data_IF_625911981722
#
_entry.id   IF_625911981722
#
_cell.length_a   1.000
_cell.length_b   1.000
_cell.length_c   1.000
_cell.angle_alpha   90.00
_cell.angle_beta   90.00
_cell.angle_gamma   90.00
#
_symmetry.space_group_name_H-M   'P 1'
#
loop_
_entity.id
_entity.type
_entity.pdbx_description
1 polymer ?
#
# COMPACT_ATOMS: atom_id res chain seq x y z
N UNK A 1 8.80 23.60 -9.96
CA UNK A 1 8.07 22.43 -10.11
C UNK A 1 8.37 21.60 -8.99
N UNK A 2 9.13 20.96 -9.04
CA UNK A 2 9.71 19.66 -7.69
C UNK A 2 9.99 19.98 -6.60
N UNK A 3 10.32 21.69 -6.32
CA UNK A 3 9.69 22.00 -4.91
C UNK A 3 7.92 21.87 -4.53
N UNK A 4 7.99 21.92 -5.39
CA UNK A 4 5.90 22.22 -5.31
C UNK A 4 5.84 20.92 -4.64
N UNK A 5 6.01 19.54 -5.69
CA UNK A 5 5.63 18.34 -5.07
C UNK A 5 6.42 17.99 -4.08
N UNK A 6 7.17 18.18 -4.10
CA UNK A 6 7.97 17.92 -2.63
C UNK A 6 7.10 18.66 -1.20
N UNK A 7 6.52 19.66 -1.39
CA UNK A 7 5.53 20.11 -0.44
C UNK A 7 4.54 19.79 -0.13
N UNK A 8 3.79 19.37 -1.52
CA UNK A 8 2.65 18.08 -1.63
C UNK A 8 2.62 16.93 -0.81
N UNK A 9 3.34 16.36 -1.47
CA UNK A 9 4.15 15.30 -0.68
C UNK A 9 4.34 15.36 1.05
N UNK A 10 4.87 16.39 1.56
CA UNK A 10 5.69 16.57 3.02
C UNK A 10 3.94 16.49 3.78
N UNK A 11 3.07 17.48 2.77
CA UNK A 11 1.33 17.61 3.62
C UNK A 11 1.25 16.55 3.99
N UNK A 12 0.91 15.18 2.37
CA UNK A 12 0.56 14.17 2.36
C UNK A 12 0.63 13.16 3.65
N UNK A 13 1.92 13.39 3.72
CA UNK A 13 2.84 11.86 4.04
C UNK A 13 3.07 12.69 5.94
N UNK A 14 2.78 14.22 6.53
CA UNK A 14 3.73 14.39 7.21
C UNK A 14 5.13 14.67 7.95
N UNK A 15 5.53 14.20 7.20
CA UNK A 15 7.20 13.99 7.34
C UNK A 15 7.52 15.32 6.43
N UNK A 16 8.87 15.67 6.99
CA UNK A 16 9.24 17.16 6.72
C UNK A 16 10.75 16.58 5.61
N UNK A 17 10.77 15.34 5.78
CA UNK A 17 12.15 14.59 4.70
C UNK A 17 10.92 13.71 3.48
N UNK A 18 11.42 14.10 2.55
CA UNK A 18 10.73 13.80 1.57
C UNK A 18 11.66 13.62 -0.11
N UNK A 19 11.67 12.53 -0.68
CA UNK A 19 12.52 12.69 -2.04
C UNK A 19 11.40 11.58 -2.84
N UNK A 20 11.84 11.95 -4.36
CA UNK A 20 11.51 11.39 -5.38
C UNK A 20 12.19 10.73 -6.16
N UNK A 21 11.82 9.22 -6.46
CA UNK A 21 12.56 8.22 -6.77
C UNK A 21 12.18 7.73 -8.69
N UNK A 22 12.85 6.81 -8.99
CA UNK A 22 12.14 6.73 -10.55
C UNK A 22 11.26 5.43 -10.63
N UNK A 23 11.14 4.96 -9.39
CA UNK A 23 10.44 3.86 -9.56
C UNK A 23 9.99 3.46 -8.06
N UNK A 24 9.02 2.82 -8.17
CA UNK A 24 8.31 1.88 -6.55
C UNK A 24 9.28 1.31 -6.25
N UNK A 25 9.64 0.14 -6.81
CA UNK A 25 11.01 -0.84 -6.35
C UNK A 25 12.23 -0.55 -5.81
N UNK A 26 12.45 1.47 -6.36
CA UNK A 26 13.62 1.53 -6.11
C UNK A 26 13.18 2.34 -4.35
N UNK A 27 11.85 2.94 -4.00
CA UNK A 27 11.88 2.91 -2.70
C UNK A 27 11.70 2.04 -1.48
N UNK A 28 10.74 0.58 -2.10
CA UNK A 28 11.04 -0.48 -1.59
C UNK A 28 12.44 -0.73 -1.12
N UNK A 29 13.34 -0.96 -2.24
CA UNK A 29 14.72 -1.08 -1.75
C UNK A 29 15.30 -0.56 -0.56
N UNK A 30 15.12 0.97 -1.05
CA UNK A 30 15.99 1.86 0.48
C UNK A 30 15.48 1.91 1.46
N UNK A 31 14.21 1.41 1.67
CA UNK A 31 13.23 0.90 3.01
C UNK A 31 13.84 0.05 3.61
N UNK A 32 14.01 -1.00 2.71
CA UNK A 32 14.57 -2.23 3.63
C UNK A 32 15.81 -2.33 3.39
N UNK A 33 16.58 -1.58 3.51
CA UNK A 33 18.13 -1.61 3.51
C UNK A 33 18.68 -0.18 4.84
N UNK A 34 17.59 0.29 5.17
CA UNK A 34 17.61 0.82 6.59
C UNK A 34 17.21 -0.25 7.91
N UNK A 35 16.56 -1.70 7.59
CA UNK A 35 16.51 -2.86 8.57
C UNK A 35 17.39 -3.20 8.75
N UNK A 36 18.34 -3.29 9.93
CA UNK A 36 19.47 -3.81 10.82
C UNK A 36 19.41 -5.18 10.82
N UNK A 37 17.84 -6.07 11.17
CA UNK A 37 17.33 -6.85 11.41
C UNK A 37 16.46 -7.56 9.75
N UNK A 38 15.39 -8.70 10.51
CA UNK A 38 14.18 -9.06 10.47
C UNK A 38 13.51 -8.38 9.10
N UNK A 39 12.59 -8.42 8.19
CA UNK A 39 11.56 -8.09 7.63
C UNK A 39 10.42 -8.44 8.03
N UNK A 40 9.78 -8.18 8.75
CA UNK A 40 8.04 -8.67 8.85
C UNK A 40 7.17 -8.07 7.84
N UNK A 41 6.19 -8.64 7.08
CA UNK A 41 5.03 -8.60 6.37
C UNK A 41 3.93 -8.72 6.44
N UNK A 42 2.69 -8.51 6.19
CA UNK A 42 1.25 -8.97 6.30
C UNK A 42 1.65 -10.68 5.20
N UNK A 43 1.18 -11.39 5.63
CA UNK A 43 0.92 -13.01 4.43
C UNK A 43 0.02 -12.45 4.05
N UNK A 44 -0.77 -11.69 3.52
CA UNK A 44 -1.89 -11.28 2.33
C UNK A 44 -2.17 -9.39 2.35
N UNK A 45 -2.26 -9.31 1.42
CA UNK A 45 -2.46 -7.48 1.01
C UNK A 45 -1.20 -6.76 0.67
N UNK A 46 -0.10 -7.33 1.15
CA UNK A 46 1.10 -6.80 0.74
C UNK A 46 1.30 -6.58 -0.79
N UNK A 47 2.72 -6.64 -1.12
CA UNK A 47 3.39 -6.15 -2.39
C UNK A 47 4.53 -7.35 -2.71
N UNK A 48 4.69 -7.77 -3.77
CA UNK A 48 5.31 -9.12 -4.01
C UNK A 48 6.92 -8.87 -4.37
N UNK A 49 7.04 -7.66 -4.21
CA UNK A 49 8.91 -7.56 -4.40
C UNK A 49 9.33 -7.02 -2.76
N UNK A 50 8.52 -7.07 -1.95
CA UNK A 50 8.73 -6.77 -0.51
C UNK A 50 9.53 -8.59 -0.17
N UNK A 51 9.26 -9.23 -0.18
CA UNK A 51 9.81 -10.93 0.38
C UNK A 51 11.07 -11.27 -0.82
N UNK A 52 10.87 -10.95 -2.36
CA UNK A 52 11.87 -11.23 -3.24
C UNK A 52 13.11 -9.98 -2.71
N UNK A 53 12.87 -9.00 -2.94
CA UNK A 53 13.98 -7.65 -2.10
C UNK A 53 14.58 -8.56 -1.13
N UNK A 54 13.97 -8.57 0.18
CA UNK A 54 14.76 -8.93 1.71
C UNK A 54 15.45 -10.16 0.97
N UNK A 55 14.87 -11.48 0.47
CA UNK A 55 15.88 -12.74 0.45
C UNK A 55 16.89 -12.21 -0.26
N UNK A 56 16.36 -11.69 -1.32
CA UNK A 56 17.81 -11.13 -2.41
C UNK A 56 18.83 -10.45 -1.40
N UNK A 57 18.99 -9.20 -0.24
CA UNK A 57 19.80 -8.99 0.26
C UNK A 57 20.48 -10.14 1.71
N UNK A 58 19.82 -11.42 2.01
CA UNK A 58 20.14 -12.11 2.81
C UNK A 58 19.55 -11.92 3.71
N UNK A 59 18.52 -11.39 4.38
CA UNK A 59 17.42 -10.81 5.29
C UNK A 59 16.60 -11.87 5.49
N UNK A 60 16.66 -12.18 6.64
CA UNK A 60 14.99 -13.22 7.16
C UNK A 60 13.83 -12.47 6.83
N UNK A 61 12.84 -12.71 6.36
CA UNK A 61 11.62 -12.35 5.97
C UNK A 61 10.27 -13.27 6.68
N UNK A 62 9.50 -12.58 7.61
CA UNK A 62 8.84 -13.03 8.96
C UNK A 62 7.18 -12.71 8.04
N UNK A 63 6.81 -13.52 8.01
CA UNK A 63 4.80 -13.43 7.43
C UNK A 63 4.40 -13.07 8.88
N UNK A 64 3.48 -12.06 8.88
CA UNK A 64 2.65 -11.83 10.33
C UNK A 64 1.00 -12.14 9.52
N UNK A 65 0.35 -13.09 9.99
CA UNK A 65 -0.95 -13.89 9.79
C UNK A 65 -1.83 -12.61 9.63
N UNK A 66 -3.01 -12.78 8.54
CA UNK A 66 -4.02 -11.83 8.24
C UNK A 66 -5.31 -12.49 8.05
N UNK A 67 -6.13 -12.08 8.34
CA UNK A 67 -7.76 -12.23 8.18
C UNK A 67 -8.20 -11.26 7.01
N UNK A 68 -8.42 -12.09 5.68
CA UNK A 68 -9.32 -10.85 4.00
C UNK A 68 -8.24 -10.16 4.61
N UNK A 69 -7.18 -9.97 4.23
CA UNK A 69 -5.44 -9.03 4.35
C UNK A 69 -5.73 -7.73 5.57
N UNK A 70 -6.42 -7.82 6.74
CA UNK A 70 -6.14 -6.98 7.76
C UNK A 70 -5.09 -8.28 8.78
N UNK A 71 -4.03 -6.86 9.41
CA UNK A 71 -3.44 -7.42 10.23
C UNK A 71 -3.79 -8.76 11.61
N UNK A 72 -3.56 -9.36 11.61
CA UNK A 72 -3.64 -9.90 13.18
C UNK A 72 -2.54 -9.35 14.14
N UNK A 73 -3.27 -8.95 14.70
CA UNK A 73 -2.60 -8.04 16.24
C UNK A 73 -1.42 -8.52 17.19
N UNK A 74 -2.28 -10.12 17.48
CA UNK A 74 -1.56 -10.82 18.57
C UNK A 74 -0.39 -11.46 18.04
N UNK A 75 -0.85 -11.94 16.99
CA UNK A 75 0.28 -12.56 15.85
C UNK A 75 1.52 -11.54 15.34
N UNK A 76 1.33 -10.14 15.17
CA UNK A 76 1.87 -9.32 15.27
C UNK A 76 3.19 -8.98 16.29
N UNK A 77 2.13 -8.63 17.49
CA UNK A 77 2.86 -8.72 18.57
C UNK A 77 3.88 -10.13 19.14
N UNK A 78 3.63 -11.22 19.22
CA UNK A 78 4.47 -12.41 18.83
C UNK A 78 5.24 -12.65 18.25
N UNK A 79 5.43 -11.83 17.21
CA UNK A 79 6.73 -12.18 15.95
C UNK A 79 7.57 -10.60 16.23
N UNK A 80 6.88 -10.09 16.44
CA UNK A 80 7.94 -8.78 17.09
C UNK A 80 8.80 -8.92 18.81
N UNK A 81 8.48 -9.64 19.37
CA UNK A 81 9.42 -10.04 20.95
C UNK A 81 10.53 -11.07 19.90
N UNK A 82 10.14 -11.80 18.93
CA UNK A 82 10.50 -12.88 18.35
C UNK A 82 11.87 -11.78 17.15
N UNK A 83 11.83 -11.13 16.51
CA UNK A 83 12.25 -10.38 15.81
C UNK A 83 13.34 -9.49 16.30
N UNK A 84 13.08 -8.84 17.70
CA UNK A 84 13.64 -7.98 18.44
C UNK A 84 14.05 -6.37 17.35
N UNK A 85 15.26 -5.56 18.40
CA UNK A 85 15.53 -4.07 17.97
C UNK A 85 16.26 -4.32 16.43
N UNK A 86 16.12 -3.69 15.88
CA UNK A 86 16.24 -3.16 14.24
C UNK A 86 15.65 -4.01 13.43
N UNK A 87 14.91 -4.77 13.56
CA UNK A 87 14.38 -5.14 12.56
C UNK A 87 13.24 -4.42 11.74
N UNK A 88 12.29 -4.37 10.81
CA UNK A 88 11.26 -3.54 10.30
C UNK A 88 9.92 -4.09 9.97
N UNK A 89 8.92 -3.92 10.34
CA UNK A 89 7.34 -4.19 9.90
C UNK A 89 7.15 -3.63 8.69
N UNK A 90 7.28 -3.99 7.21
CA UNK A 90 6.49 -3.41 6.32
C UNK A 90 5.02 -3.99 5.50
N UNK A 91 4.32 -2.81 5.16
CA UNK A 91 3.04 -3.09 5.40
C UNK A 91 2.23 -1.78 4.56
N UNK A 92 1.25 -2.27 3.61
CA UNK A 92 0.20 -1.42 3.30
C UNK A 92 -0.71 -0.71 4.20
N UNK A 93 -0.96 0.72 4.37
CA UNK A 93 -2.10 1.01 5.60
C UNK A 93 -3.23 0.72 4.92
N UNK A 94 -3.80 0.58 3.68
CA UNK A 94 -4.82 0.36 2.98
C UNK A 94 -4.35 -0.91 2.40
N UNK A 95 -4.78 -1.93 3.08
CA UNK A 95 -3.91 -3.82 2.60
C UNK A 95 -5.06 -3.85 1.40
N UNK A 96 -4.03 -4.43 0.32
CA UNK A 96 -4.87 -4.80 -0.62
C UNK A 96 -5.87 -3.81 -1.86
N UNK A 97 -5.83 -2.36 -1.38
CA UNK A 97 -6.47 -1.38 -1.91
C UNK A 97 -7.75 -1.65 -1.34
N UNK A 98 -8.08 -2.07 -0.24
CA UNK A 98 -9.37 -2.26 0.14
C UNK A 98 -9.68 -2.15 1.78
N UNK A 99 -8.71 -2.74 2.70
CA UNK A 99 -9.00 -3.06 4.32
C UNK A 99 -7.94 -1.95 5.10
N UNK A 100 -8.46 -0.78 5.16
CA UNK A 100 -7.35 -0.13 6.21
C UNK A 100 -7.25 -0.96 7.58
N UNK A 101 -5.92 -0.40 8.08
CA UNK A 101 -5.22 -1.26 8.94
C UNK A 101 -5.11 -0.14 10.33
N UNK A 102 -5.19 -0.73 11.32
CA UNK A 102 -4.46 0.18 12.70
C UNK A 102 -3.30 0.62 12.52
N UNK A 103 -2.93 1.78 12.19
CA UNK A 103 -1.95 1.96 12.11
C UNK A 103 -1.28 2.55 13.16
N UNK A 104 -1.88 3.24 13.93
CA UNK A 104 -1.76 3.74 15.22
C UNK A 104 -1.09 2.93 16.24
N UNK A 105 -2.51 1.84 16.14
CA UNK A 105 -1.99 0.76 17.42
C UNK A 105 -1.07 -0.50 16.80
N UNK A 106 -0.62 -0.55 15.40
CA UNK A 106 0.75 -1.47 14.81
C UNK A 106 1.75 -0.29 15.08
N UNK A 107 2.08 0.77 15.07
CA UNK A 107 3.00 1.66 15.32
C UNK A 107 3.60 1.68 16.74
N UNK A 108 2.47 1.58 17.54
CA UNK A 108 2.47 1.46 18.98
C UNK A 108 3.26 -0.26 19.13
N UNK A 109 2.90 -0.96 19.02
CA UNK A 109 3.22 -2.05 19.25
C UNK A 109 4.56 -2.31 18.74
N UNK A 110 5.26 -2.01 17.09
CA UNK A 110 6.01 -2.35 17.14
C UNK A 110 7.08 -1.11 17.16
N UNK A 111 6.96 0.04 18.15
CA UNK A 111 8.12 0.99 18.54
C UNK A 111 8.35 0.50 19.72
N UNK A 112 7.19 -0.04 21.03
CA UNK A 112 7.52 -0.58 21.75
C UNK A 112 8.51 -1.53 21.90
N UNK A 113 8.67 -2.17 20.75
CA UNK A 113 9.53 -3.17 20.58
C UNK A 113 11.01 -3.00 20.40
N UNK A 114 11.04 -1.69 19.62
CA UNK A 114 12.05 -1.33 19.15
C UNK A 114 12.51 -1.72 17.42
N UNK A 115 11.38 -2.06 16.78
CA UNK A 115 11.24 -2.43 15.37
C UNK A 115 10.23 -1.43 14.51
N UNK A 116 11.38 -0.71 13.45
CA UNK A 116 10.59 0.09 12.87
C UNK A 116 9.58 -0.37 11.88
N UNK A 117 8.74 0.86 11.62
CA UNK A 117 7.48 1.19 10.59
C UNK A 117 8.00 1.53 9.02
N UNK A 118 7.42 0.74 8.71
CA UNK A 118 7.51 1.02 7.05
C UNK A 118 6.00 1.08 6.47
N UNK A 119 5.32 2.06 5.53
CA UNK A 119 4.19 1.86 5.26
C UNK A 119 4.24 2.37 3.97
N UNK A 120 3.54 1.35 3.17
CA UNK A 120 3.40 1.87 1.80
C UNK A 120 1.78 2.31 1.44
N UNK A 121 1.86 3.45 0.94
CA UNK A 121 0.62 4.28 1.50
C UNK A 121 0.12 4.80 -0.28
N UNK A 122 0.96 3.56 -1.26
CA UNK A 122 0.81 3.31 -2.81
C UNK A 122 -1.54 3.04 -2.74
N UNK A 123 -1.78 2.71 -1.81
CA UNK A 123 -3.38 2.61 -1.85
C UNK A 123 -4.05 3.34 -0.70
N UNK A 124 -3.06 4.81 -0.27
CA UNK A 124 -3.52 5.49 0.74
C UNK A 124 -3.49 7.06 0.49
N UNK A 125 -2.48 7.14 -0.06
CA UNK A 125 -2.00 8.77 -0.14
C UNK A 125 -3.13 9.38 -0.80
N UNK A 126 -3.29 10.65 -0.31
CA UNK A 126 -4.50 11.72 -0.46
C UNK A 126 -5.92 11.34 0.44
N UNK A 127 -5.81 9.90 1.79
CA UNK A 127 -6.58 9.86 2.66
C UNK A 127 -6.27 9.82 4.34
N UNK A 128 -6.84 9.94 4.89
CA UNK A 128 -6.29 9.68 6.49
C UNK A 128 -5.18 8.50 6.52
N UNK A 129 -5.59 7.26 5.46
CA UNK A 129 -5.00 6.06 6.01
C UNK A 129 -3.15 6.68 5.52
N UNK A 130 -3.25 7.61 5.42
CA UNK A 130 -1.34 8.31 4.97
C UNK A 130 -1.32 9.09 6.24
N UNK A 131 -0.62 8.67 6.82
CA UNK A 131 -0.28 9.29 8.02
C UNK A 131 1.28 8.94 9.19
N UNK A 132 1.95 9.90 8.44
CA UNK A 132 3.36 9.52 8.47
C UNK A 132 4.00 9.42 10.29
N UNK A 133 2.73 10.28 11.20
CA UNK A 133 2.77 10.06 12.54
C UNK A 133 2.76 8.57 12.96
N UNK A 134 2.48 7.68 12.32
CA UNK A 134 2.50 6.42 12.32
C UNK A 134 3.31 5.64 11.71
N UNK A 135 4.29 6.06 11.48
CA UNK A 135 5.45 4.99 10.36
C UNK A 135 6.41 6.12 10.48
N UNK A 136 7.82 5.28 10.56
CA UNK A 136 9.48 6.02 10.32
C UNK A 136 9.50 6.01 8.71
N UNK A 137 9.16 5.44 8.41
CA UNK A 137 9.34 6.13 6.62
C UNK A 137 7.71 5.26 5.73
N UNK A 138 7.47 6.43 4.75
CA UNK A 138 6.29 5.86 4.27
C UNK A 138 6.78 6.08 2.60
N UNK A 139 6.23 5.56 1.86
CA UNK A 139 6.41 5.19 -0.22
C UNK A 139 5.56 4.83 -0.23
N UNK A 140 5.32 5.50 -1.72
CA UNK A 140 4.29 5.17 -2.85
C UNK A 140 5.30 4.97 -4.13
N UNK A 141 4.36 3.99 -5.03
CA UNK A 141 4.55 4.14 -6.05
C UNK A 141 3.52 5.02 -7.10
N UNK A 142 4.04 5.68 -8.02
CA UNK A 142 2.94 6.93 -9.38
C UNK A 142 2.57 6.33 -9.86
N UNK A 143 3.42 4.72 -10.66
CA UNK A 143 2.75 4.55 -11.70
C UNK A 143 1.43 3.57 -11.98
N UNK A 144 0.77 3.27 -13.41
CA UNK A 144 -0.06 3.32 -13.84
C UNK A 144 -1.15 2.04 -12.62
N UNK A 145 -2.56 2.67 -11.91
CA UNK A 145 -3.32 2.29 -11.96
C UNK A 145 -3.46 2.24 -9.78
N UNK A 146 -2.36 3.50 -9.49
CA UNK A 146 -2.05 3.79 -8.36
C UNK A 146 -3.11 5.33 -8.45
N UNK A 147 -3.20 5.79 -6.69
CA UNK A 147 -3.67 6.33 -6.58
C UNK A 147 -3.24 8.04 -7.50
N UNK A 148 -1.95 7.97 -7.10
CA UNK A 148 -1.68 9.25 -8.48
C UNK A 148 -1.61 9.07 -9.53
N UNK A 149 -1.44 7.89 -10.12
CA UNK A 149 -1.63 7.57 -11.62
C UNK A 149 -0.68 8.79 -12.47
N UNK A 150 0.45 8.74 -12.40
CA UNK A 150 1.35 9.55 -13.12
C UNK A 150 1.92 8.87 -14.21
N UNK A 151 1.90 7.36 -14.10
CA UNK A 151 2.78 6.69 -14.92
C UNK A 151 4.38 6.36 -14.57
N UNK A 152 4.89 6.97 -14.04
CA UNK A 152 6.14 7.00 -13.35
C UNK A 152 6.61 7.39 -12.35
N UNK A 153 7.30 7.13 -11.29
CA UNK A 153 8.05 7.85 -10.64
C UNK A 153 7.37 6.95 -9.00
N UNK A 154 8.06 7.06 -7.58
CA UNK A 154 7.58 6.67 -6.27
C UNK A 154 8.50 7.99 -5.85
N UNK A 155 7.84 8.00 -4.29
CA UNK A 155 8.25 8.76 -2.96
C UNK A 155 8.37 7.69 -1.93
N UNK A 156 9.92 8.66 -1.18
CA UNK A 156 9.92 8.35 -0.03
C UNK A 156 9.98 9.20 0.98
N UNK A 157 9.18 9.20 2.08
CA UNK A 157 9.51 9.88 3.34
C UNK A 157 9.92 9.47 4.52
N UNK A 158 10.67 10.24 5.22
CA UNK A 158 10.90 9.61 6.42
C UNK A 158 10.91 10.56 7.43
N UNK A 159 10.53 9.88 8.68
CA UNK A 159 10.38 10.92 9.84
C UNK A 159 11.73 11.23 10.52
N UNK A 160 13.00 10.69 10.80
CA UNK A 160 14.21 11.03 11.42
C UNK A 160 15.04 11.52 10.20
N UNK A 161 15.55 12.59 10.60
CA UNK A 161 16.45 13.78 9.67
C UNK A 161 17.75 12.92 9.24
N UNK A 162 18.67 12.81 9.76
CA UNK A 162 19.64 11.95 10.13
C UNK A 162 19.55 10.66 9.32
N UNK A 163 18.39 10.29 9.76
CA UNK A 163 18.52 8.93 8.63
C UNK A 163 18.07 9.03 7.41
N UNK A 164 17.20 10.32 6.71
CA UNK A 164 17.27 10.86 5.79
C UNK A 164 18.31 11.50 5.18
N UNK A 165 19.38 11.65 5.83
CA UNK A 165 20.63 12.06 5.22
C UNK A 165 21.22 11.21 4.72
N UNK A 166 21.50 10.34 5.77
CA UNK A 166 22.17 9.00 5.63
C UNK A 166 21.64 8.64 3.92
N UNK A 167 20.22 8.34 3.82
CA UNK A 167 19.93 7.97 2.57
C UNK A 167 20.40 9.30 1.34
N UNK A 168 20.70 9.96 1.56
CA UNK A 168 20.57 10.88 0.42
C UNK A 168 21.59 10.49 -0.71
N UNK A 169 22.79 10.16 -0.45
CA UNK A 169 23.53 9.70 -2.11
C UNK A 169 22.78 8.16 -2.42
N UNK A 170 22.06 7.47 -1.89
CA UNK A 170 21.20 6.56 -2.69
C UNK A 170 19.92 7.21 -3.53
N UNK A 171 19.45 8.13 -2.48
CA UNK A 171 18.12 9.01 -3.00
C UNK A 171 19.01 9.81 -4.41
N UNK A 172 19.99 10.21 -4.42
CA UNK A 172 20.34 10.81 -5.49
C UNK A 172 20.72 9.78 -6.60
N UNK A 173 20.79 8.38 -6.38
CA UNK A 173 21.46 7.77 -7.49
C UNK A 173 20.07 7.36 -8.42
N UNK A 174 18.87 7.15 -7.73
CA UNK A 174 17.81 6.58 -8.17
C UNK A 174 16.51 7.97 -7.83
N UNK A 175 17.33 9.21 -7.94
CA UNK A 175 16.58 10.10 -7.93
C UNK A 175 15.53 10.04 -9.64
N UNK A 176 14.27 11.03 -9.26
CA UNK A 176 13.00 11.16 -10.53
C UNK A 176 13.93 12.02 -11.23
N UNK A 177 13.96 11.75 -12.61
CA UNK A 177 13.93 12.77 -13.60
C UNK A 177 13.11 12.87 -14.65
N UNK A 178 12.00 12.21 -14.69
CA UNK A 178 10.59 12.58 -15.21
C UNK A 178 9.63 13.87 -14.87
N UNK A 179 8.37 13.97 -15.36
CA UNK A 179 7.98 15.21 -15.87
C UNK A 179 7.03 15.54 -14.52
N UNK A 180 7.79 16.74 -13.35
CA UNK A 180 7.32 16.86 -12.54
C UNK A 180 5.97 17.85 -12.32
N UNK A 181 5.90 18.25 -13.97
CA UNK A 181 4.45 18.91 -14.18
C UNK A 181 3.53 18.15 -14.10
N UNK A 182 3.31 17.11 -14.95
CA UNK A 182 2.52 16.05 -14.39
C UNK A 182 1.99 15.06 -13.16
N UNK A 183 3.11 15.17 -12.69
CA UNK A 183 2.91 14.51 -11.06
C UNK A 183 2.38 15.55 -10.17
N UNK A 184 2.85 16.95 -10.25
CA UNK A 184 2.11 18.11 -9.53
C UNK A 184 0.57 17.99 -9.54
N UNK A 185 0.29 17.80 -11.34
CA UNK A 185 -1.23 17.92 -11.73
C UNK A 185 -1.86 17.25 -10.97
N UNK A 186 -1.33 15.30 -10.75
CA UNK A 186 -2.32 14.66 -10.29
C UNK A 186 -2.42 14.41 -9.28
N UNK A 187 -1.25 15.13 -8.61
CA UNK A 187 -0.89 14.98 -6.95
C UNK A 187 -2.41 16.24 -6.68
N UNK A 188 -2.89 17.30 -7.24
CA UNK A 188 -3.51 18.25 -7.04
C UNK A 188 -5.23 18.06 -7.74
N UNK A 189 -5.04 16.96 -7.93
CA UNK A 189 -6.12 16.21 -8.50
C UNK A 189 -6.41 14.85 -7.70
N UNK A 190 -5.82 14.38 -6.65
CA UNK A 190 -5.80 13.37 -6.08
C UNK A 190 -7.54 13.30 -4.85
N UNK A 191 -8.25 14.60 -4.77
CA UNK A 191 -9.03 14.36 -4.25
C UNK A 191 -10.36 14.06 -4.94
N UNK A 192 -10.54 14.51 -6.23
CA UNK A 192 -11.25 14.15 -6.75
C UNK A 192 -11.17 12.86 -7.66
N UNK A 193 -10.13 12.54 -7.95
CA UNK A 193 -9.90 11.05 -8.13
C UNK A 193 -10.34 9.83 -6.90
N UNK A 194 -10.09 10.35 -5.85
CA UNK A 194 -10.92 9.12 -4.32
C UNK A 194 -12.04 9.64 -4.68
N UNK A 195 -12.53 10.53 -4.83
CA UNK A 195 -14.31 10.39 -5.00
C UNK A 195 -14.22 9.71 -5.89
N UNK A 196 -14.26 9.96 -7.36
CA UNK A 196 -14.70 9.46 -8.42
C UNK A 196 -14.62 7.99 -8.44
N UNK A 197 -13.50 7.21 -7.66
CA UNK A 197 -13.47 5.65 -7.30
C UNK A 197 -14.01 5.22 -6.28
N UNK A 198 -14.05 5.86 -4.97
CA UNK A 198 -15.52 5.81 -4.11
C UNK A 198 -16.95 5.28 -4.76
N UNK A 199 -17.30 6.47 -5.50
CA UNK A 199 -18.47 6.41 -6.44
C UNK A 199 -18.64 5.00 -7.42
N UNK A 200 -17.37 4.79 -7.97
CA UNK A 200 -17.30 3.86 -8.77
C UNK A 200 -17.75 2.43 -7.71
N UNK A 201 -16.97 2.60 -6.54
CA UNK A 201 -17.00 1.14 -5.87
C UNK A 201 -18.32 0.95 -5.48
N UNK A 202 -18.37 1.89 -4.67
CA UNK A 202 -20.32 1.79 -4.42
C UNK A 202 -21.10 1.43 -5.77
N UNK A 203 -21.06 2.37 -6.40
CA UNK A 203 -21.83 1.46 -7.48
C UNK A 203 -22.25 -0.25 -8.13
N UNK A 204 -20.16 -0.46 -8.03
CA UNK A 204 -19.84 -2.29 -8.27
C UNK A 204 -20.60 -2.51 -7.10
N UNK A 205 -20.37 -2.36 -5.48
CA UNK A 205 -21.02 -3.01 -4.49
C UNK A 205 -22.56 -3.02 -4.34
N UNK A 206 -23.30 -2.00 -5.15
CA UNK A 206 -24.89 -2.22 -4.88
C UNK A 206 -25.36 -3.07 -6.04
N UNK A 207 -24.61 -2.97 -6.88
CA UNK A 207 -24.67 -4.31 -8.80
C UNK A 207 -24.25 -5.66 -8.17
N UNK A 208 -23.48 -5.69 -6.95
CA UNK A 208 -23.32 -7.02 -6.75
C UNK A 208 -24.21 -7.50 -5.37
N UNK A 209 -24.87 -7.07 -4.61
CA UNK A 209 -25.68 -6.50 -3.36
C UNK A 209 -26.11 -7.88 -3.10
N UNK A 210 -26.12 -8.86 -3.83
CA UNK A 210 -27.16 -10.26 -3.86
C UNK A 210 -25.76 -11.14 -3.53
N UNK A 211 -24.48 -10.89 -3.54
CA UNK A 211 -23.16 -11.74 -2.97
C UNK A 211 -22.32 -11.36 -1.93
N UNK A 212 -22.20 -11.78 -1.29
CA UNK A 212 -21.09 -11.24 0.08
C UNK A 212 -20.38 -10.40 -1.07
N UNK A 213 -19.55 -9.42 0.21
CA UNK A 213 -18.45 -8.31 -0.25
C UNK A 213 -17.72 -8.39 1.17
N UNK A 214 -16.62 -8.73 0.89
CA UNK A 214 -15.79 -8.70 1.95
C UNK A 214 -15.62 -7.60 2.83
N UNK A 215 -15.12 -6.36 1.68
CA UNK A 215 -14.84 -5.11 2.22
C UNK A 215 -16.26 -4.09 2.24
N UNK A 216 -17.67 -4.59 2.24
CA UNK A 216 -18.51 -3.58 2.14
C UNK A 216 -18.59 -2.06 2.91
N UNK A 217 -18.02 -2.40 4.22
CA UNK A 217 -18.39 -1.48 5.28
C UNK A 217 -16.43 -0.73 5.29
N UNK A 218 -15.81 -0.79 4.36
CA UNK A 218 -14.61 -0.27 4.08
C UNK A 218 -14.93 1.15 3.49
N UNK A 219 -14.06 2.30 4.09
CA UNK A 219 -14.24 3.50 3.24
C UNK A 219 -13.44 3.66 2.39
N UNK A 220 -12.38 3.12 1.91
CA UNK A 220 -11.75 3.14 0.25
C UNK A 220 -11.07 1.84 0.30
N UNK A 221 -12.78 1.19 -0.81
CA UNK A 221 -12.29 -0.14 -0.89
C UNK A 221 -12.26 0.21 -2.38
N UNK A 222 -10.85 0.88 -3.41
CA UNK A 222 -10.46 0.98 -4.68
C UNK A 222 -10.39 -0.41 -5.37
N UNK A 223 -10.23 -1.40 -4.70
CA UNK A 223 -10.67 -3.07 -5.10
C UNK A 223 -11.90 -3.57 -4.61
N UNK A 224 -12.86 -4.07 -5.10
CA UNK A 224 -14.03 -4.57 -4.43
C UNK A 224 -13.82 -6.41 -4.50
N UNK A 225 -13.83 -7.02 -3.32
CA UNK A 225 -13.60 -8.45 -3.13
C UNK A 225 -14.79 -9.32 -2.85
N UNK A 226 -15.47 -9.51 -4.39
CA UNK A 226 -16.47 -10.69 -4.04
C UNK A 226 -16.03 -12.40 -3.76
N UNK A 227 -16.18 -12.56 -2.63
CA UNK A 227 -16.10 -14.32 -2.64
C UNK A 227 -17.10 -15.16 -3.41
N UNK A 228 -16.57 -16.22 -3.78
CA UNK A 228 -17.93 -17.23 -4.72
C UNK A 228 -17.44 -18.91 -3.65
N UNK A 229 -19.08 -19.16 -4.03
CA UNK A 229 -18.59 -20.55 -2.91
C UNK A 229 -18.57 -22.00 -3.89
N UNK A 230 -18.46 -21.57 -5.43
CA UNK A 230 -18.71 -22.54 -6.56
C UNK A 230 -18.51 -21.74 -8.12
N UNK A 231 -18.56 -22.49 -9.31
CA UNK A 231 -18.35 -22.00 -10.31
C UNK A 231 -19.21 -21.16 -10.99
N UNK A 232 -20.90 -21.78 -10.99
CA UNK A 232 -21.78 -20.66 -11.01
C UNK A 232 -21.86 -19.29 -10.57
N UNK A 233 -21.14 -19.30 -9.29
CA UNK A 233 -21.42 -18.05 -8.60
C UNK A 233 -20.45 -17.09 -9.20
N UNK A 234 -19.32 -18.01 -9.18
CA UNK A 234 -17.86 -17.02 -9.62
C UNK A 234 -18.69 -16.55 -11.37
N UNK A 235 -18.99 -17.53 -12.59
CA UNK A 235 -19.71 -17.18 -13.36
C UNK A 235 -20.36 -15.74 -13.30
N UNK A 236 -20.99 -15.77 -12.43
CA UNK A 236 -22.16 -14.74 -12.27
C UNK A 236 -21.12 -13.54 -11.81
N UNK A 237 -21.00 -13.60 -11.24
CA UNK A 237 -19.78 -12.42 -10.80
C UNK A 237 -19.07 -12.00 -11.73
N UNK A 238 -18.17 -12.93 -12.60
CA UNK A 238 -17.50 -12.65 -14.06
C UNK A 238 -18.68 -12.16 -15.09
N UNK A 239 -19.63 -12.54 -15.02
CA UNK A 239 -20.65 -11.90 -15.95
C UNK A 239 -21.03 -10.65 -15.98
N UNK A 240 -20.88 -9.99 -14.65
CA UNK A 240 -21.49 -8.54 -13.86
C UNK A 240 -20.42 -8.00 -14.17
N UNK A 241 -18.84 -8.19 -13.99
CA UNK A 241 -17.87 -7.26 -14.40
C UNK A 241 -17.31 -7.48 -15.91
N UNK A 242 -18.05 -8.19 -16.76
CA UNK A 242 -17.76 -8.29 -18.12
C UNK A 242 -18.59 -7.28 -18.77
N UNK A 243 -20.22 -7.33 -18.35
CA UNK A 243 -21.49 -6.52 -18.67
C UNK A 243 -20.81 -5.33 -18.74
N UNK A 244 -20.30 -5.00 -17.45
CA UNK A 244 -19.50 -3.37 -16.92
C UNK A 244 -18.70 -2.98 -17.23
N UNK A 245 -17.43 -3.87 -18.12
CA UNK A 245 -16.13 -3.30 -18.51
C UNK A 245 -15.19 -3.04 -17.29
N UNK A 246 -15.69 -3.88 -16.05
CA UNK A 246 -14.91 -3.89 -15.26
C UNK A 246 -13.57 -4.75 -15.40
N UNK A 247 -12.55 -4.56 -14.93
CA UNK A 247 -11.05 -5.44 -14.99
C UNK A 247 -11.39 -6.18 -14.08
N UNK A 248 -10.90 -7.44 -13.37
CA UNK A 248 -10.98 -8.30 -12.41
C UNK A 248 -10.31 -9.26 -12.43
N UNK A 249 -9.69 -10.38 -11.27
CA UNK A 249 -8.75 -10.97 -10.98
C UNK A 249 -9.22 -11.99 -10.26
N UNK A 250 -9.03 -13.38 -10.51
CA UNK A 250 -9.75 -14.33 -9.89
C UNK A 250 -8.61 -14.52 -8.40
N UNK A 251 -8.77 -14.62 -7.40
CA UNK A 251 -8.25 -15.08 -5.89
C UNK A 251 -8.44 -16.66 -6.08
N UNK A 252 -7.19 -17.39 -5.15
CA UNK A 252 -6.27 -16.85 -4.23
C UNK A 252 -5.07 -15.82 -4.87
N UNK A 253 -4.73 -14.37 -3.97
CA UNK A 253 -3.56 -14.20 -4.31
C UNK A 253 -2.83 -13.11 -3.19
N UNK A 254 -1.80 -13.14 -2.90
CA UNK A 254 -0.96 -12.65 -1.55
C UNK A 254 -1.17 -11.32 -1.80
N UNK A 255 -1.34 -10.67 -2.93
CA UNK A 255 -1.16 -9.42 -2.63
C UNK A 255 -2.94 -8.68 -2.84
N UNK A 256 -3.70 -9.39 -2.95
CA UNK A 256 -5.38 -9.71 -2.45
C UNK A 256 -5.76 -10.00 -0.99
N UNK A 257 -6.73 -11.21 -1.15
CA UNK A 257 -6.75 -12.47 -0.72
C UNK A 257 -6.54 -13.89 -0.53
N UNK A 258 -6.22 -14.69 0.32
CA UNK A 258 -6.04 -16.18 0.07
C UNK A 258 -7.52 -17.03 -0.18
N UNK A 259 -8.28 -16.39 -0.11
CA UNK A 259 -9.63 -17.57 -0.67
C UNK A 259 -9.91 -16.92 -1.77
N UNK A 260 -11.10 -18.12 -2.48
CA UNK A 260 -12.02 -18.04 -3.62
C UNK A 260 -12.66 -17.01 -3.43
N UNK A 261 -12.25 -16.11 -4.39
CA UNK A 261 -13.09 -14.52 -4.60
C UNK A 261 -12.84 -14.05 -6.45
N UNK A 262 -13.80 -13.04 -6.53
CA UNK A 262 -13.14 -12.09 -7.63
C UNK A 262 -13.21 -11.09 -6.83
N UNK A 263 -11.68 -10.00 -7.37
CA UNK A 263 -10.93 -8.96 -7.27
C UNK A 263 -11.09 -7.82 -8.50
N UNK A 264 -11.91 -7.12 -8.04
CA UNK A 264 -12.60 -6.13 -8.82
C UNK A 264 -12.09 -4.96 -8.95
N UNK A 265 -11.05 -4.37 -10.20
CA UNK A 265 -9.86 -3.95 -9.64
C UNK A 265 -10.29 -2.17 -10.50
N UNK A 266 -11.24 -2.00 -9.08
CA UNK A 266 -12.22 -0.15 -9.25
C UNK A 266 -10.89 0.55 -9.50
N UNK A 267 -9.86 0.67 -9.32
CA UNK A 267 -8.70 1.78 -9.20
C UNK A 267 -7.98 1.42 -10.36
N UNK A 268 -8.76 0.67 -11.79
CA UNK A 268 -8.26 0.47 -13.41
C UNK A 268 -9.18 1.62 -14.24
N UNK A 269 -9.84 1.54 -13.47
CA UNK A 269 -11.31 2.34 -14.34
C UNK A 269 -10.72 4.25 -14.72
N UNK A 270 -9.86 4.17 -14.24
CA UNK A 270 -9.55 6.01 -14.59
C UNK A 270 -8.02 5.76 -14.48
#
# INVERSE_FOLDING_TARGET
MKDQVLKELRNLTKHENVAVVHRGNAAILLTILESKGPILSPKEGGWLSYEAITKSLGKEYIHIETTNAKINLDDLKTKLDKAGKGAMFLYHSNAAYTVAQDTKQIHTLCHDAGVMVAMDVSGAIGTELCNGNHADICFASFREWKLIDSGEGAFISVADKEQFKNMKPLLQAVGFEGDFTNLHSKIKDLPNRIEILQAKSQAVMKGLQKHKILNKDEKYPFVVIVPFENEIDRLKIAAFCTKNKLEYTQCPREIRVMQDAISIEVKRQE
#
